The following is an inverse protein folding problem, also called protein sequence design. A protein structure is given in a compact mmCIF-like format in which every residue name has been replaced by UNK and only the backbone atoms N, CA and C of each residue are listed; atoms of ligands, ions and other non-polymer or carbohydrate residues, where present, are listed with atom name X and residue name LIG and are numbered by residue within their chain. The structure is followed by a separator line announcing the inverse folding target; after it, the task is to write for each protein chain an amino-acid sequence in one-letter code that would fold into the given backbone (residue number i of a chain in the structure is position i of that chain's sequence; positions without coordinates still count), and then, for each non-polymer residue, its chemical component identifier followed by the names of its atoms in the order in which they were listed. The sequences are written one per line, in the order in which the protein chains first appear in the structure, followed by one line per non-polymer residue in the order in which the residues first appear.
data_IF_182165242143
#
_entry.id   IF_182165242143
#
_cell.length_a   1.000
_cell.length_b   1.000
_cell.length_c   1.000
_cell.angle_alpha   90.00
_cell.angle_beta   90.00
_cell.angle_gamma   90.00
#
_symmetry.space_group_name_H-M   'P 1'
#
loop_
_entity.id
_entity.type
_entity.pdbx_description
1 polymer ?
#
# COMPACT_ATOMS: atom_id res chain seq x y z
N UNK A 1 25.92 -2.92 6.67
CA UNK A 1 24.43 -1.92 7.00
C UNK A 1 24.60 -0.79 6.28
N UNK A 2 23.67 -0.57 5.34
CA UNK A 2 23.46 0.88 4.82
C UNK A 2 22.05 0.94 4.95
N UNK A 3 21.64 2.43 5.67
CA UNK A 3 20.68 2.81 6.19
C UNK A 3 20.05 4.15 6.01
N UNK A 4 19.12 5.00 4.80
CA UNK A 4 18.79 5.89 4.60
C UNK A 4 18.05 6.23 5.69
N UNK A 5 17.78 5.65 6.43
CA UNK A 5 16.19 5.64 7.48
C UNK A 5 16.52 6.02 8.77
N UNK A 6 17.68 4.96 9.20
CA UNK A 6 18.09 4.72 10.92
C UNK A 6 18.93 5.87 11.03
N UNK A 7 18.85 6.60 11.89
CA UNK A 7 19.88 7.64 12.56
C UNK A 7 20.74 7.50 13.63
N UNK A 8 19.85 6.63 14.44
CA UNK A 8 20.29 5.70 15.64
C UNK A 8 21.56 5.09 15.96
N UNK A 9 22.61 5.57 17.13
CA UNK A 9 24.01 4.90 17.17
C UNK A 9 24.63 3.58 16.47
N UNK A 10 25.53 3.23 16.22
CA UNK A 10 25.82 2.34 15.52
C UNK A 10 25.49 1.13 16.18
N UNK A 11 25.75 -0.23 15.62
CA UNK A 11 25.71 -1.35 16.79
C UNK A 11 26.87 -2.24 16.79
N UNK A 12 27.23 -1.78 17.99
CA UNK A 12 28.76 -2.79 17.96
C UNK A 12 29.68 -3.94 16.96
N UNK A 13 30.20 -3.84 16.89
CA UNK A 13 31.00 -5.21 15.63
C UNK A 13 29.90 -5.11 14.55
N UNK A 14 29.35 -4.13 14.19
CA UNK A 14 28.41 -3.81 12.69
C UNK A 14 28.78 -3.03 11.79
N UNK A 15 29.52 -3.01 10.90
CA UNK A 15 29.38 -2.31 10.06
C UNK A 15 28.17 -1.07 9.75
N UNK A 16 28.21 0.01 9.98
CA UNK A 16 26.93 0.23 10.52
C UNK A 16 26.89 2.01 9.73
N UNK A 17 26.41 2.65 8.71
CA UNK A 17 26.00 3.68 8.10
C UNK A 17 24.83 4.43 8.09
N UNK A 18 24.54 5.09 8.51
CA UNK A 18 23.11 5.78 8.57
C UNK A 18 23.01 6.39 7.83
N UNK A 19 21.64 7.44 8.05
CA UNK A 19 21.00 8.14 6.83
C UNK A 19 22.15 9.21 6.90
N UNK A 20 23.12 9.96 7.77
CA UNK A 20 23.95 10.86 7.57
C UNK A 20 25.60 10.06 6.41
N UNK A 21 25.69 9.22 7.15
CA UNK A 21 26.50 8.40 5.98
C UNK A 21 26.14 8.56 4.54
N UNK A 22 25.15 8.28 4.18
CA UNK A 22 24.86 8.30 3.37
C UNK A 22 24.28 9.80 1.97
N UNK A 23 24.98 10.59 2.89
CA UNK A 23 25.21 11.99 2.25
C UNK A 23 26.63 12.17 1.97
N UNK A 24 27.26 11.87 2.64
CA UNK A 24 28.73 12.17 2.98
C UNK A 24 29.49 11.43 2.77
N UNK A 25 29.73 9.73 1.98
CA UNK A 25 30.45 8.79 2.14
C UNK A 25 30.05 8.10 0.63
N UNK A 26 31.08 7.54 0.04
CA UNK A 26 30.92 6.57 -1.34
C UNK A 26 29.88 5.59 -1.08
N UNK A 27 28.82 5.18 -0.86
CA UNK A 27 28.43 3.84 -0.78
C UNK A 27 28.30 3.15 -1.59
N UNK A 28 28.59 3.71 -2.85
CA UNK A 28 28.19 2.70 -4.30
C UNK A 28 29.86 1.74 -4.15
N UNK A 29 31.35 2.97 -4.21
CA UNK A 29 32.13 2.00 -3.87
C UNK A 29 32.06 1.00 -2.15
N UNK A 30 31.76 1.39 -1.45
CA UNK A 30 31.82 0.51 -0.01
C UNK A 30 30.80 -0.61 -0.45
N UNK A 31 29.53 -0.51 -1.26
CA UNK A 31 29.10 -1.47 -1.77
C UNK A 31 29.83 -2.69 -2.22
N UNK A 32 30.52 -1.95 -3.32
CA UNK A 32 30.96 -2.78 -4.78
C UNK A 32 32.28 -3.45 -4.34
N UNK A 33 33.54 -2.67 -3.68
CA UNK A 33 34.67 -3.23 -3.35
C UNK A 33 34.68 -3.85 -2.85
N UNK A 34 34.02 -4.51 -1.66
CA UNK A 34 33.76 -5.46 -0.80
C UNK A 34 33.43 -7.19 -0.99
N UNK A 35 33.55 -7.98 0.27
CA UNK A 35 32.76 -8.96 0.11
C UNK A 35 32.25 -9.33 1.25
N UNK A 36 30.87 -9.42 1.61
CA UNK A 36 30.20 -9.06 2.29
C UNK A 36 29.86 -10.49 3.26
N UNK A 37 29.88 -11.00 4.43
CA UNK A 37 29.00 -12.04 4.99
C UNK A 37 27.57 -12.05 4.27
N UNK A 38 26.74 -10.62 5.35
CA UNK A 38 25.96 -10.09 5.30
C UNK A 38 25.70 -8.92 4.85
N UNK A 39 24.59 -8.61 4.26
CA UNK A 39 24.75 -7.00 3.88
C UNK A 39 22.76 -6.72 3.74
N UNK A 40 22.43 -5.49 4.20
CA UNK A 40 20.89 -5.07 4.45
C UNK A 40 21.62 -3.94 4.15
N UNK A 41 20.86 -3.22 2.98
CA UNK A 41 20.41 -2.01 2.40
C UNK A 41 19.06 -1.80 2.47
N UNK A 42 18.62 -0.85 3.40
CA UNK A 42 17.49 0.17 4.00
C UNK A 42 17.25 1.34 3.37
N UNK A 43 16.36 1.12 2.83
CA UNK A 43 15.80 2.38 2.68
C UNK A 43 14.44 2.83 1.53
N UNK A 44 14.19 4.19 1.33
CA UNK A 44 12.60 3.95 0.85
C UNK A 44 12.92 3.54 -0.85
N UNK A 45 11.13 3.15 -1.12
CA UNK A 45 11.35 2.58 -3.00
C UNK A 45 10.63 3.51 -3.35
N UNK A 46 10.79 3.26 -4.87
CA UNK A 46 10.05 3.67 -5.81
C UNK A 46 10.16 2.98 -6.84
N UNK A 47 8.73 2.37 -7.38
CA UNK A 47 8.48 0.87 -8.21
C UNK A 47 9.58 -0.25 -7.53
N UNK A 48 10.70 -0.76 -8.51
CA UNK A 48 11.52 -1.79 -7.92
C UNK A 48 12.73 -1.29 -7.42
N UNK A 49 13.21 0.29 -7.50
CA UNK A 49 14.40 0.38 -7.06
C UNK A 49 14.11 1.17 -5.81
N UNK A 50 15.34 0.57 -4.99
CA UNK A 50 16.00 0.87 -3.52
C UNK A 50 16.53 1.95 -3.31
N UNK A 51 16.29 3.28 -2.77
CA UNK A 51 16.93 4.28 -2.58
C UNK A 51 17.86 4.56 -1.17
N UNK A 52 19.41 4.63 -1.54
CA UNK A 52 19.57 4.82 -0.01
C UNK A 52 20.46 6.42 -0.40
N UNK A 53 19.66 7.80 0.05
CA UNK A 53 19.87 8.56 -0.21
C UNK A 53 20.08 9.55 -1.38
N UNK A 54 21.23 9.59 -1.81
CA UNK A 54 21.97 9.90 -3.08
C UNK A 54 21.73 8.53 -3.85
N UNK A 55 22.33 7.46 -3.36
CA UNK A 55 22.47 6.03 -3.91
C UNK A 55 20.73 5.64 -4.65
N UNK A 56 21.15 4.44 -5.37
CA UNK A 56 20.14 3.46 -5.83
C UNK A 56 20.25 2.37 -5.89
N UNK A 57 19.82 1.10 -5.50
CA UNK A 57 20.49 0.07 -5.64
C UNK A 57 18.99 -0.15 -6.56
N UNK A 58 19.74 -0.79 -7.68
CA UNK A 58 18.64 -1.10 -9.37
C UNK A 58 18.99 -2.70 -9.81
N UNK A 59 17.85 -2.91 -10.44
CA UNK A 59 17.97 -4.17 -11.12
C UNK A 59 18.02 -4.57 -12.69
N UNK A 60 19.12 -3.80 -13.13
CA UNK A 60 19.10 -4.19 -14.31
C UNK A 60 20.42 -4.80 -14.78
N UNK A 61 19.83 -6.46 -15.27
CA UNK A 61 20.68 -6.82 -16.03
C UNK A 61 21.14 -6.18 -17.58
N UNK A 62 22.34 -6.85 -17.66
CA UNK A 62 23.26 -6.46 -19.14
C UNK A 62 22.56 -7.88 -20.29
N UNK A 63 21.82 -8.82 -19.34
CA UNK A 63 21.64 -10.05 -20.15
C UNK A 63 20.01 -10.14 -20.69
N UNK A 64 20.14 -10.71 -22.26
CA UNK A 64 18.99 -10.44 -23.15
C UNK A 64 18.85 -8.81 -23.17
N UNK A 65 17.36 -8.93 -24.57
CA UNK A 65 17.13 -7.32 -24.62
C UNK A 65 15.46 -7.49 -23.88
N UNK A 66 15.23 -6.36 -23.72
CA UNK A 66 13.62 -6.11 -22.79
C UNK A 66 12.86 -7.33 -23.81
N UNK A 67 11.62 -8.20 -23.56
CA UNK A 67 11.17 -8.85 -24.49
C UNK A 67 9.87 -7.63 -25.15
N UNK A 68 9.52 -7.93 -26.38
CA UNK A 68 8.52 -7.32 -26.99
C UNK A 68 7.34 -7.09 -26.01
N UNK A 69 6.28 -5.72 -25.83
CA UNK A 69 5.10 -5.41 -25.28
C UNK A 69 5.56 -5.34 -23.60
N UNK A 70 7.04 -5.70 -23.24
CA UNK A 70 7.07 -5.97 -21.72
C UNK A 70 6.95 -3.96 -21.38
N UNK A 71 6.78 -3.94 -20.02
CA UNK A 71 7.03 -2.56 -19.64
C UNK A 71 8.57 -2.47 -19.22
N UNK A 72 8.65 -1.30 -19.28
CA UNK A 72 10.08 -1.07 -18.64
C UNK A 72 10.56 0.17 -17.66
N UNK A 73 11.49 0.84 -17.19
CA UNK A 73 11.65 1.53 -16.22
C UNK A 73 11.83 2.79 -17.17
N UNK A 74 12.35 4.57 -16.85
CA UNK A 74 12.76 5.45 -17.66
C UNK A 74 13.74 5.03 -18.50
N UNK A 75 15.37 4.16 -18.00
CA UNK A 75 16.32 3.90 -18.19
C UNK A 75 16.27 3.26 -19.89
N UNK A 76 14.68 2.27 -19.75
CA UNK A 76 14.67 1.29 -21.04
C UNK A 76 14.12 2.21 -21.94
N UNK A 77 13.76 3.56 -21.53
CA UNK A 77 13.74 4.55 -22.93
C UNK A 77 14.53 5.34 -23.42
N UNK A 78 15.98 4.42 -22.65
CA UNK A 78 16.79 6.01 -23.08
C UNK A 78 17.19 7.45 -22.16
N UNK A 79 15.89 7.45 -21.07
CA UNK A 79 15.71 8.09 -20.35
C UNK A 79 16.52 8.55 -19.02
N UNK A 80 17.80 7.73 -19.50
CA UNK A 80 18.67 7.54 -17.56
C UNK A 80 17.56 7.14 -16.29
N UNK A 81 18.34 6.72 -15.32
CA UNK A 81 17.86 6.45 -14.26
C UNK A 81 17.14 7.84 -13.22
N UNK A 82 16.60 7.73 -12.21
CA UNK A 82 15.91 8.51 -11.50
C UNK A 82 16.91 9.02 -10.41
N UNK A 83 18.11 8.31 -10.61
CA UNK A 83 18.98 9.15 -9.87
C UNK A 83 20.60 9.05 -10.95
N UNK A 84 21.85 9.95 -10.60
CA UNK A 84 22.76 10.22 -11.11
C UNK A 84 23.47 8.85 -11.54
N UNK A 85 24.13 8.37 -12.79
CA UNK A 85 24.57 7.12 -12.93
C UNK A 85 25.37 6.71 -12.49
N UNK A 86 25.84 7.56 -11.82
CA UNK A 86 27.55 7.28 -11.03
C UNK A 86 26.90 6.69 -9.87
N UNK A 87 25.77 6.93 -9.49
CA UNK A 87 25.70 6.46 -7.99
C UNK A 87 24.61 5.22 -7.77
N UNK A 88 24.56 4.23 -9.25
CA UNK A 88 24.36 3.66 -9.31
C UNK A 88 24.88 1.76 -8.67
N UNK A 89 23.75 1.32 -7.76
CA UNK A 89 24.78 -0.05 -7.28
C UNK A 89 23.56 -1.20 -7.70
N UNK A 90 24.56 -1.83 -9.16
CA UNK A 90 23.60 -2.88 -9.79
C UNK A 90 23.58 -4.00 -8.49
N UNK A 91 22.38 -4.25 -8.44
CA UNK A 91 22.49 -5.26 -7.34
C UNK A 91 23.38 -6.91 -7.81
N UNK A 92 23.12 -7.15 -9.15
CA UNK A 92 24.04 -8.45 -8.96
C UNK A 92 25.43 -8.10 -8.84
N UNK A 93 25.99 -7.03 -8.69
CA UNK A 93 27.52 -6.89 -8.93
C UNK A 93 28.29 -6.61 -7.10
N UNK A 94 26.41 -6.96 -6.42
CA UNK A 94 26.34 -6.91 -4.52
C UNK A 94 27.64 -8.04 -4.47
N UNK A 95 28.67 -7.94 -3.95
CA UNK A 95 29.37 -9.72 -3.32
C UNK A 95 28.91 -9.64 -1.82
N UNK A 96 27.54 -10.80 -1.50
CA UNK A 96 27.40 -10.88 -0.44
C UNK A 96 26.79 -12.43 -0.04
N UNK A 97 27.28 -12.87 1.13
CA UNK A 97 27.11 -14.33 0.62
C UNK A 97 24.90 -14.38 1.62
N UNK A 98 24.99 -13.46 2.49
CA UNK A 98 23.39 -13.14 2.05
C UNK A 98 23.25 -11.30 2.21
N UNK A 99 22.07 -11.14 1.49
CA UNK A 99 21.64 -9.44 0.74
C UNK A 99 20.25 -9.53 1.00
N UNK A 100 20.36 -8.61 2.25
CA UNK A 100 18.28 -8.02 2.45
C UNK A 100 18.39 -6.87 1.51
N UNK A 101 17.59 -6.79 0.77
CA UNK A 101 17.01 -5.55 0.05
C UNK A 101 15.48 -4.96 1.18
N UNK A 102 16.24 -4.42 1.85
CA UNK A 102 15.05 -3.50 3.03
C UNK A 102 14.59 -2.46 2.17
N UNK A 103 13.05 -2.20 1.15
CA UNK A 103 12.81 -0.88 0.88
C UNK A 103 10.99 -1.35 0.90
N UNK A 104 10.18 -0.49 0.38
CA UNK A 104 8.82 -0.41 -0.08
C UNK A 104 8.67 -1.41 -0.94
N UNK A 105 9.03 -1.96 -1.44
CA UNK A 105 9.07 -2.95 -3.03
C UNK A 105 10.37 -3.41 -3.41
N UNK A 106 10.95 -4.71 -3.00
CA UNK A 106 11.43 -5.70 -3.53
C UNK A 106 11.77 -6.50 -4.44
N UNK A 107 10.47 -7.40 -3.89
CA UNK A 107 10.46 -8.93 -3.83
C UNK A 107 9.53 -9.75 -5.45
N UNK A 108 10.35 -10.82 -5.66
CA UNK A 108 9.44 -11.05 -7.19
C UNK A 108 7.70 -12.03 -6.99
N UNK A 109 7.16 -10.82 -6.15
CA UNK A 109 5.35 -11.16 -6.30
C UNK A 109 4.90 -9.54 -5.94
N UNK A 110 5.56 -8.73 -5.27
CA UNK A 110 5.10 -7.20 -6.19
C UNK A 110 5.90 -6.57 -7.19
N UNK A 111 5.33 -6.82 -8.26
CA UNK A 111 5.72 -6.03 -9.52
C UNK A 111 6.54 -6.97 -10.56
N UNK A 112 5.99 -8.51 -10.75
CA UNK A 112 6.27 -9.27 -11.81
C UNK A 112 5.61 -8.67 -12.98
N UNK A 113 5.01 -7.74 -12.47
CA UNK A 113 4.07 -7.28 -13.74
C UNK A 113 4.04 -5.95 -13.52
N UNK A 114 5.17 -5.25 -13.30
CA UNK A 114 5.45 -4.57 -13.56
C UNK A 114 6.41 -3.79 -14.63
N UNK A 115 7.38 -4.78 -14.59
CA UNK A 115 8.46 -4.17 -15.54
C UNK A 115 8.73 -5.88 -16.19
N UNK A 116 9.76 -5.86 -17.00
CA UNK A 116 10.61 -7.15 -17.76
C UNK A 116 11.33 -7.75 -16.60
N UNK A 117 11.69 -8.96 -16.82
CA UNK A 117 12.33 -9.20 -15.25
C UNK A 117 13.82 -9.02 -15.53
N UNK A 118 14.54 -8.27 -16.86
CA UNK A 118 15.89 -7.90 -16.62
C UNK A 118 15.65 -6.38 -15.56
N UNK A 119 15.15 -5.81 -15.61
CA UNK A 119 14.68 -4.41 -14.37
C UNK A 119 14.60 -5.00 -13.37
N UNK A 120 14.21 -6.15 -12.74
CA UNK A 120 13.95 -6.49 -11.30
C UNK A 120 14.72 -6.41 -10.47
N UNK A 121 15.45 -6.22 -9.16
CA UNK A 121 16.14 -6.33 -8.37
C UNK A 121 16.70 -7.30 -7.95
N UNK A 122 15.63 -8.12 -7.04
CA UNK A 122 15.74 -9.08 -6.71
C UNK A 122 16.22 -9.89 -7.52
N UNK A 123 15.72 -10.61 -8.99
CA UNK A 123 16.23 -11.24 -9.82
C UNK A 123 17.73 -11.44 -10.26
N UNK A 124 18.08 -9.60 -10.61
CA UNK A 124 19.27 -9.40 -10.53
C UNK A 124 20.24 -9.50 -9.59
N UNK A 125 19.70 -9.53 -7.97
CA UNK A 125 20.44 -9.96 -6.91
C UNK A 125 20.53 -11.74 -6.90
N UNK A 126 19.84 -12.20 -7.63
CA UNK A 126 19.73 -13.89 -7.49
C UNK A 126 20.53 -14.15 -8.76
N UNK A 127 20.56 -13.42 -9.67
CA UNK A 127 21.68 -13.80 -10.85
C UNK A 127 22.73 -13.06 -10.28
N UNK A 128 23.16 -12.79 -9.32
CA UNK A 128 24.44 -12.46 -9.06
C UNK A 128 25.30 -12.85 -7.91
N UNK A 129 26.27 -12.61 -7.80
CA UNK A 129 27.49 -13.34 -6.65
C UNK A 129 26.59 -13.64 -5.17
N UNK A 130 25.25 -13.42 -5.29
CA UNK A 130 24.93 -13.55 -3.73
C UNK A 130 24.19 -14.97 -3.60
N UNK A 131 24.41 -15.57 -2.46
CA UNK A 131 23.83 -17.01 -2.32
C UNK A 131 22.45 -16.86 -1.86
N UNK A 132 21.91 -15.77 -1.37
CA UNK A 132 20.92 -15.91 -0.30
C UNK A 132 20.36 -14.48 -0.71
N UNK A 133 19.59 -13.90 -0.69
CA UNK A 133 18.79 -13.14 -1.13
C UNK A 133 17.15 -12.99 -0.41
N UNK A 134 17.66 -11.98 0.38
CA UNK A 134 16.25 -11.59 1.48
C UNK A 134 15.27 -10.12 1.15
N UNK A 135 14.05 -10.27 0.42
CA UNK A 135 13.86 -8.85 -0.41
C UNK A 135 12.34 -8.77 0.16
N UNK A 136 11.71 -7.54 0.49
CA UNK A 136 10.63 -7.36 0.59
C UNK A 136 9.65 -7.13 -0.27
N UNK A 137 8.62 -8.01 -0.09
CA UNK A 137 7.41 -8.58 -1.22
C UNK A 137 6.49 -7.39 -0.60
N UNK A 138 6.27 -6.05 0.12
CA UNK A 138 5.65 -5.19 0.26
C UNK A 138 5.95 -4.47 1.13
N UNK A 139 5.21 -2.89 1.39
CA UNK A 139 5.90 -2.22 1.86
C UNK A 139 6.54 -2.31 3.42
N UNK A 140 7.28 -1.54 3.40
CA UNK A 140 8.37 -2.24 5.12
C UNK A 140 8.53 -1.07 5.61
N UNK A 141 8.17 -0.76 6.83
CA UNK A 141 8.23 -0.01 7.83
C UNK A 141 9.50 -0.49 8.37
N UNK A 142 10.58 -1.17 7.93
CA UNK A 142 11.75 -2.32 8.61
C UNK A 142 12.11 -1.19 9.24
N UNK A 143 11.97 -1.01 10.63
CA UNK A 143 12.23 0.00 11.82
C UNK A 143 13.63 -0.64 12.44
N UNK A 144 14.28 0.05 13.46
CA UNK A 144 15.27 -0.53 13.98
C UNK A 144 15.22 -1.66 14.72
N UNK A 145 14.09 -1.88 15.41
CA UNK A 145 13.86 -3.46 16.10
C UNK A 145 13.71 -4.84 15.00
N UNK A 146 13.32 -4.05 13.69
CA UNK A 146 13.61 -5.64 12.62
C UNK A 146 14.95 -5.83 12.16
N UNK A 147 15.54 -4.62 12.40
CA UNK A 147 17.26 -4.71 11.42
C UNK A 147 17.71 -5.53 12.85
N UNK A 148 17.88 -5.00 14.13
CA UNK A 148 18.11 -5.74 14.67
C UNK A 148 17.95 -6.89 15.08
N UNK A 149 16.44 -7.53 15.15
CA UNK A 149 16.55 -9.25 15.07
C UNK A 149 16.96 -9.48 13.99
N UNK A 150 17.40 -9.12 12.50
CA UNK A 150 18.00 -9.76 11.21
C UNK A 150 19.39 -10.10 12.04
N UNK A 151 20.22 -8.74 12.61
CA UNK A 151 21.52 -9.07 13.06
C UNK A 151 21.41 -10.11 14.03
N UNK A 152 20.31 -10.30 14.90
CA UNK A 152 20.11 -11.26 16.02
C UNK A 152 20.29 -12.82 15.26
N UNK A 153 19.58 -12.82 14.04
CA UNK A 153 19.64 -14.07 13.65
C UNK A 153 20.62 -15.01 12.77
N UNK A 154 21.83 -14.61 13.28
CA UNK A 154 22.82 -15.33 12.77
C UNK A 154 23.15 -16.62 12.55
N UNK A 155 22.42 -17.71 13.48
CA UNK A 155 22.97 -19.06 13.65
C UNK A 155 22.03 -19.87 13.70
N UNK A 156 20.61 -19.54 13.64
CA UNK A 156 19.28 -20.39 13.87
C UNK A 156 17.83 -20.41 12.90
N UNK A 157 18.06 -19.43 11.49
CA UNK A 157 16.67 -20.08 10.91
C UNK A 157 16.95 -18.90 9.38
N UNK A 158 15.63 -18.61 9.20
CA UNK A 158 15.28 -18.46 8.01
C UNK A 158 14.90 -16.40 8.19
N UNK A 159 16.10 -16.21 7.47
CA UNK A 159 16.08 -14.23 8.19
C UNK A 159 14.86 -13.42 7.64
N UNK A 160 13.96 -14.34 6.41
CA UNK A 160 12.48 -13.49 6.40
C UNK A 160 11.88 -14.08 6.95
N UNK A 161 11.88 -15.56 7.58
CA UNK A 161 10.75 -15.42 8.71
C UNK A 161 10.96 -14.71 9.87
N UNK A 162 12.58 -14.50 10.62
CA UNK A 162 12.83 -13.46 11.79
C UNK A 162 12.04 -12.05 11.36
N UNK A 163 12.17 -11.78 10.47
CA UNK A 163 11.81 -10.33 9.90
C UNK A 163 10.59 -10.70 9.80
N UNK A 164 9.22 -11.35 9.24
CA UNK A 164 8.35 -11.83 9.19
C UNK A 164 7.23 -11.68 10.48
N UNK A 165 8.34 -12.55 11.62
CA UNK A 165 7.54 -12.74 12.74
C UNK A 165 7.78 -11.58 13.73
N UNK A 166 8.46 -10.48 13.29
CA UNK A 166 8.56 -9.17 14.06
C UNK A 166 7.59 -8.46 13.35
N UNK A 167 7.27 -8.61 12.39
CA UNK A 167 6.42 -7.86 11.78
C UNK A 167 5.00 -8.13 11.39
N UNK A 168 4.62 -9.15 12.32
CA UNK A 168 3.42 -9.75 11.28
C UNK A 168 2.38 -9.01 12.59
N UNK A 169 2.46 -8.31 13.39
CA UNK A 169 1.54 -7.25 14.22
C UNK A 169 0.98 -5.79 13.24
N UNK A 170 2.07 -5.47 12.19
CA UNK A 170 2.03 -4.31 11.63
C UNK A 170 2.01 -4.71 10.15
N UNK A 171 2.43 -6.37 9.08
CA UNK A 171 2.25 -6.77 8.40
C UNK A 171 2.24 -7.96 8.39
N UNK A 172 1.01 -8.27 7.99
CA UNK A 172 0.70 -10.24 8.11
C UNK A 172 0.81 -10.73 6.91
N UNK A 173 0.96 -10.36 6.02
CA UNK A 173 1.73 -11.05 4.83
C UNK A 173 3.47 -11.30 5.15
N UNK A 174 3.61 -12.37 4.57
CA UNK A 174 5.45 -12.10 4.31
C UNK A 174 5.61 -11.01 3.86
N UNK A 175 6.05 -10.18 4.49
CA UNK A 175 6.61 -8.96 4.23
C UNK A 175 7.84 -8.89 3.51
N UNK A 176 8.85 -10.18 3.93
CA UNK A 176 10.34 -10.24 3.38
C UNK A 176 9.73 -11.98 2.69
N UNK A 177 10.67 -12.19 1.71
CA UNK A 177 10.97 -13.51 1.31
C UNK A 177 12.48 -13.95 1.18
N UNK A 178 12.87 -14.94 1.16
CA UNK A 178 14.14 -15.45 0.86
C UNK A 178 14.19 -16.22 -0.21
N UNK A 179 15.69 -16.41 -0.67
CA UNK A 179 15.80 -17.18 -2.10
C UNK A 179 16.78 -17.44 -1.58
N UNK A 180 17.39 -18.74 -1.80
CA UNK A 180 18.90 -19.14 -1.82
C UNK A 180 18.67 -20.73 -0.89
N UNK A 181 20.14 -21.23 -0.73
CA UNK A 181 20.12 -22.33 0.15
C UNK A 181 19.74 -22.26 1.51
N UNK A 182 19.32 -23.53 2.10
CA UNK A 182 18.16 -22.99 3.44
C UNK A 182 19.26 -23.58 4.33
N UNK A 183 19.13 -23.57 5.81
CA UNK A 183 19.25 -24.25 7.01
C UNK A 183 17.29 -25.03 7.58
N UNK A 184 17.27 -26.55 7.47
CA UNK A 184 16.34 -26.81 7.66
C UNK A 184 15.94 -25.91 9.26
N UNK A 185 14.73 -25.68 9.15
CA UNK A 185 13.28 -25.33 9.87
C UNK A 185 12.30 -26.36 10.65
N UNK A 186 11.99 -26.58 11.80
CA UNK A 186 10.61 -27.12 12.53
C UNK A 186 9.18 -25.94 12.10
N UNK A 187 8.46 -27.00 11.98
CA UNK A 187 7.01 -26.57 12.20
C UNK A 187 6.38 -26.33 13.27
N UNK A 188 5.26 -24.93 13.42
CA UNK A 188 4.55 -24.91 14.21
C UNK A 188 3.08 -24.84 13.68
N UNK A 189 1.69 -24.84 14.12
CA UNK A 189 0.33 -25.36 14.24
C UNK A 189 -0.81 -23.94 14.21
N UNK A 190 -1.48 -24.02 13.71
CA UNK A 190 -2.59 -22.95 13.35
C UNK A 190 -3.93 -23.64 13.98
N UNK A 191 -4.46 -22.56 14.68
CA UNK A 191 -5.92 -23.18 14.53
C UNK A 191 -6.65 -22.04 14.61
N UNK A 192 -7.80 -22.34 14.06
CA UNK A 192 -9.20 -21.36 13.08
C UNK A 192 -10.15 -20.95 14.46
N UNK A 193 -10.63 -19.56 14.34
CA UNK A 193 -11.79 -19.28 14.79
C UNK A 193 -12.96 -18.56 13.75
N UNK A 194 -14.45 -19.15 14.06
CA UNK A 194 -15.32 -19.03 13.68
C UNK A 194 -16.24 -17.51 12.99
N UNK A 195 -17.22 -18.22 12.36
CA UNK A 195 -18.56 -17.07 12.15
C UNK A 195 -19.20 -16.38 13.06
N UNK A 196 -20.21 -15.18 12.79
CA UNK A 196 -21.81 -15.27 12.71
C UNK A 196 -22.65 -14.30 14.03
N UNK A 197 -23.86 -13.81 13.78
CA UNK A 197 -24.48 -13.57 13.03
C UNK A 197 -26.05 -12.49 13.42
N UNK A 198 -26.11 -11.36 12.22
CA UNK A 198 -27.34 -10.34 12.27
C UNK A 198 -28.63 -11.11 13.45
N UNK A 199 -28.29 -9.62 14.68
CA UNK A 199 -29.77 -9.01 15.00
C UNK A 199 -29.41 -7.55 14.89
N UNK A 200 -28.61 -7.25 14.20
CA UNK A 200 -27.49 -6.04 14.73
C UNK A 200 -27.72 -5.05 13.94
N UNK A 201 -28.14 -4.94 12.87
CA UNK A 201 -28.19 -3.89 12.14
C UNK A 201 -28.47 -2.36 11.96
N UNK A 202 -28.96 -1.91 13.24
CA UNK A 202 -29.34 -0.83 13.58
C UNK A 202 -28.12 -0.03 14.47
N UNK A 203 -27.86 -0.90 15.56
CA UNK A 203 -27.08 -0.83 16.86
C UNK A 203 -25.93 -1.28 16.00
N UNK A 204 -25.56 -1.64 14.96
CA UNK A 204 -24.33 -1.65 13.91
C UNK A 204 -23.94 -1.11 12.93
N UNK A 205 -24.68 -0.21 12.37
CA UNK A 205 -24.83 0.91 11.73
C UNK A 205 -24.03 2.37 12.14
N UNK A 206 -24.60 2.39 13.66
CA UNK A 206 -24.01 3.36 14.59
C UNK A 206 -22.87 2.86 15.63
N UNK A 207 -22.68 2.03 15.27
CA UNK A 207 -21.25 1.65 15.67
C UNK A 207 -20.59 1.39 14.84
N UNK A 208 -20.66 1.40 13.32
CA UNK A 208 -19.65 1.38 12.41
C UNK A 208 -19.67 3.02 12.22
N UNK A 209 -20.51 3.79 11.71
CA UNK A 209 -19.99 4.81 11.63
C UNK A 209 -19.55 5.96 13.26
N UNK A 210 -19.95 5.39 14.02
CA UNK A 210 -19.75 6.09 15.59
C UNK A 210 -17.83 5.37 15.35
N UNK A 211 -17.18 4.50 15.42
CA UNK A 211 -16.10 4.07 15.18
C UNK A 211 -15.15 5.01 13.81
N UNK A 212 -15.51 4.54 13.41
CA UNK A 212 -15.26 5.82 11.96
C UNK A 212 -15.15 7.25 12.42
N UNK A 213 -15.86 7.59 12.86
CA UNK A 213 -15.76 9.21 13.33
C UNK A 213 -14.98 9.38 14.52
N UNK A 214 -14.61 8.43 15.50
CA UNK A 214 -13.39 8.08 16.52
C UNK A 214 -12.30 8.36 15.68
N UNK A 215 -11.69 7.19 14.93
CA UNK A 215 -11.01 6.98 13.75
C UNK A 215 -10.73 8.57 13.21
N UNK A 216 -11.67 9.28 12.48
CA UNK A 216 -11.54 10.71 12.35
C UNK A 216 -10.77 11.32 13.13
N UNK A 217 -11.45 11.60 14.09
CA UNK A 217 -11.43 12.66 15.36
C UNK A 217 -10.74 12.31 16.41
N UNK A 218 -10.20 11.49 17.26
CA UNK A 218 -9.78 11.03 18.01
C UNK A 218 -8.32 9.97 18.11
N UNK A 219 -8.38 9.21 16.94
CA UNK A 219 -7.13 8.30 16.98
C UNK A 219 -5.44 8.78 16.96
N UNK A 220 -5.53 10.74 16.23
CA UNK A 220 -4.82 11.12 15.95
C UNK A 220 -4.06 11.21 14.15
N UNK A 221 -5.41 10.33 13.53
CA UNK A 221 -4.79 10.55 12.15
C UNK A 221 -5.25 12.12 11.41
N UNK A 222 -5.76 12.60 11.77
CA UNK A 222 -5.93 13.83 11.54
C UNK A 222 -5.41 15.21 12.57
N UNK A 223 -4.30 15.85 12.02
CA UNK A 223 -4.04 16.55 12.85
C UNK A 223 -5.72 18.10 13.61
N UNK A 224 -5.26 18.83 14.68
CA UNK A 224 -6.71 19.63 15.33
C UNK A 224 -6.71 20.60 14.38
N UNK A 225 -6.18 21.04 13.13
CA UNK A 225 -6.92 22.03 12.45
C UNK A 225 -7.27 20.94 10.81
N UNK A 226 -7.64 20.04 11.17
CA UNK A 226 -8.18 19.54 9.62
C UNK A 226 -9.54 19.75 9.59
N UNK A 227 -9.23 20.51 8.11
CA UNK A 227 -10.70 21.01 7.23
C UNK A 227 -11.73 20.38 7.96
N UNK A 228 -12.24 19.32 8.16
CA UNK A 228 -13.52 18.82 8.25
C UNK A 228 -13.93 18.31 9.46
N UNK A 229 -13.05 18.95 10.26
CA UNK A 229 -13.83 18.59 11.75
C UNK A 229 -14.29 19.52 12.42
N UNK A 230 -15.01 20.49 11.67
CA UNK A 230 -16.31 21.59 11.70
C UNK A 230 -17.54 20.50 11.42
N UNK A 231 -17.78 19.20 10.39
CA UNK A 231 -18.70 18.77 9.68
C UNK A 231 -18.47 17.68 10.92
N UNK A 232 -17.27 17.17 11.34
CA UNK A 232 -17.25 16.00 12.11
C UNK A 232 -17.61 15.82 13.25
N UNK A 233 -17.32 16.74 14.38
CA UNK A 233 -17.56 17.17 15.44
C UNK A 233 -19.24 17.20 15.89
N UNK A 234 -20.04 17.80 14.80
CA UNK A 234 -21.16 17.45 15.10
C UNK A 234 -21.95 16.32 14.69
N UNK A 235 -21.27 15.82 13.43
CA UNK A 235 -22.27 14.12 13.42
C UNK A 235 -21.98 13.58 14.23
N UNK A 236 -20.43 13.76 15.01
CA UNK A 236 -20.09 12.93 16.34
C UNK A 236 -21.48 13.21 17.73
N UNK A 237 -21.60 14.30 18.05
CA UNK A 237 -22.67 14.90 18.82
C UNK A 237 -24.15 14.28 18.72
N UNK A 238 -24.44 14.04 17.05
CA UNK A 238 -26.10 13.65 16.49
C UNK A 238 -25.67 12.16 16.79
N UNK A 239 -24.58 11.67 16.59
CA UNK A 239 -24.35 9.97 16.87
C UNK A 239 -24.65 9.56 18.35
N UNK A 240 -23.67 10.41 19.32
CA UNK A 240 -24.13 9.85 20.43
C UNK A 240 -25.52 10.12 21.07
N UNK A 241 -25.91 11.08 20.64
CA UNK A 241 -27.24 11.74 20.92
C UNK A 241 -28.41 10.84 20.65
N UNK A 242 -27.96 10.56 19.08
CA UNK A 242 -28.96 9.57 18.45
C UNK A 242 -29.20 7.67 18.86
N UNK A 243 -28.29 7.73 19.76
CA UNK A 243 -27.56 6.08 19.83
C UNK A 243 -28.47 5.78 21.16
N UNK A 244 -28.73 6.53 22.02
CA UNK A 244 -29.43 6.69 22.93
C UNK A 244 -31.25 6.37 22.56
N UNK A 245 -31.74 7.02 21.64
CA UNK A 245 -32.96 7.02 20.91
C UNK A 245 -33.03 5.62 20.11
N UNK A 246 -31.90 5.09 19.46
CA UNK A 246 -32.02 3.50 18.86
C UNK A 246 -32.51 2.75 19.64
N UNK A 247 -32.03 3.02 21.21
CA UNK A 247 -32.50 1.65 22.01
C UNK A 247 -33.90 1.98 22.47
N UNK A 248 -33.69 3.16 23.30
CA UNK A 248 -35.13 3.19 23.99
C UNK A 248 -36.43 3.65 23.21
N UNK A 249 -36.32 4.27 22.20
CA UNK A 249 -37.22 5.13 21.74
C UNK A 249 -38.27 3.47 20.67
N UNK A 250 -39.30 4.34 20.21
CA UNK A 250 -40.39 4.01 19.60
C UNK A 250 -39.68 3.33 17.83
N UNK A 251 -40.54 2.37 17.18
CA UNK A 251 -39.80 2.18 15.51
C UNK A 251 -39.74 3.60 14.91
N UNK A 252 -41.02 4.35 14.84
CA UNK A 252 -40.69 5.61 14.09
C UNK A 252 -39.80 6.50 14.69
N UNK A 253 -39.43 6.68 16.17
CA UNK A 253 -38.06 7.42 16.49
C UNK A 253 -37.11 7.21 16.10
N UNK A 254 -36.89 5.75 16.26
CA UNK A 254 -35.65 4.68 15.68
C UNK A 254 -35.75 5.32 13.94
N UNK A 255 -36.48 5.39 13.27
CA UNK A 255 -36.78 5.23 11.65
C UNK A 255 -35.63 7.20 11.70
N UNK A 256 -36.78 7.68 12.47
CA UNK A 256 -36.12 8.95 11.93
C UNK A 256 -34.75 9.62 12.71
N UNK A 257 -34.24 8.73 13.70
CA UNK A 257 -32.65 9.00 14.46
C UNK A 257 -32.23 8.29 13.16
N UNK A 258 -31.91 7.37 12.68
CA UNK A 258 -31.13 6.73 11.61
C UNK A 258 -31.26 7.39 10.59
N UNK A 259 -32.63 7.87 10.03
CA UNK A 259 -32.55 8.88 8.58
C UNK A 259 -31.63 9.90 8.97
N UNK A 260 -31.68 11.18 9.77
CA UNK A 260 -31.37 12.28 10.58
C UNK A 260 -29.41 12.12 10.65
N UNK A 261 -28.84 10.76 10.92
CA UNK A 261 -27.95 10.51 11.25
C UNK A 261 -27.12 9.95 9.49
N UNK A 262 -27.92 9.16 8.61
CA UNK A 262 -27.95 8.83 7.47
C UNK A 262 -27.25 9.87 6.22
N UNK A 263 -28.26 11.32 6.90
CA UNK A 263 -28.52 12.61 5.88
C UNK A 263 -27.05 13.12 6.47
N UNK A 264 -26.59 12.88 7.13
CA UNK A 264 -25.47 13.89 7.69
C UNK A 264 -24.00 13.49 7.49
N UNK A 265 -24.30 12.07 7.64
CA UNK A 265 -23.53 11.04 7.15
C UNK A 265 -23.29 11.24 5.65
N UNK A 266 -23.58 11.73 4.81
CA UNK A 266 -24.19 11.52 3.57
C UNK A 266 -23.34 13.06 3.01
N UNK A 267 -23.62 13.64 3.93
CA UNK A 267 -23.03 14.90 3.37
C UNK A 267 -21.39 15.07 3.87
N UNK A 268 -20.93 14.53 5.08
CA UNK A 268 -19.96 14.53 5.26
C UNK A 268 -19.11 13.18 3.99
N UNK A 269 -19.45 12.39 3.68
CA UNK A 269 -18.93 11.59 2.88
C UNK A 269 -18.78 12.39 1.39
N UNK A 270 -19.45 13.37 1.23
CA UNK A 270 -19.78 14.25 -0.09
C UNK A 270 -18.06 14.57 0.25
N UNK A 271 -18.33 15.52 1.43
CA UNK A 271 -16.86 16.58 1.84
C UNK A 271 -15.37 15.94 2.13
N UNK A 272 -15.76 14.69 1.90
CA UNK A 272 -14.24 14.19 2.31
C UNK A 272 -13.76 13.42 1.20
N UNK A 273 -14.65 12.80 0.31
CA UNK A 273 -14.68 12.30 -1.12
C UNK A 273 -14.42 13.79 -2.33
N UNK A 274 -15.15 14.90 -2.06
CA UNK A 274 -14.50 16.34 -2.57
C UNK A 274 -13.16 16.84 -2.04
N UNK A 275 -12.67 16.21 -0.67
CA UNK A 275 -11.39 16.64 -0.64
C UNK A 275 -10.27 15.40 -1.10
N UNK A 276 -10.62 14.45 -1.06
CA UNK A 276 -9.58 13.83 -1.82
C UNK A 276 -9.59 13.99 -2.82
N UNK A 277 -10.61 14.12 -3.71
CA UNK A 277 -10.33 14.67 -5.19
C UNK A 277 -9.48 15.96 -5.37
N UNK A 278 -9.16 16.66 -4.00
CA UNK A 278 -8.73 17.95 -4.42
C UNK A 278 -7.20 17.68 -3.78
N UNK A 279 -6.92 17.06 -3.03
CA UNK A 279 -5.72 17.17 -1.88
C UNK A 279 -5.22 15.72 -2.18
N UNK A 280 -4.33 14.95 -2.67
CA UNK A 280 -3.87 13.70 -2.81
C UNK A 280 -2.73 13.11 -1.73
N UNK A 281 -2.89 14.60 -1.29
CA UNK A 281 -1.94 14.47 0.48
C UNK A 281 -2.63 14.05 1.30
N UNK A 282 -3.86 14.06 1.44
CA UNK A 282 -4.93 14.03 2.19
C UNK A 282 -4.19 12.98 3.17
N UNK A 283 -4.18 13.09 4.63
CA UNK A 283 -3.56 12.06 5.86
C UNK A 283 -4.95 11.24 5.59
N UNK A 284 -5.52 11.06 5.24
CA UNK A 284 -6.68 9.95 5.49
C UNK A 284 -6.44 9.05 4.17
N UNK A 285 -5.66 9.55 3.53
CA UNK A 285 -5.58 8.03 2.26
C UNK A 285 -4.18 7.28 3.03
N UNK A 286 -3.57 7.53 4.25
CA UNK A 286 -3.08 6.61 5.02
C UNK A 286 -3.22 5.84 6.34
N UNK A 287 -4.59 5.95 5.92
CA UNK A 287 -5.06 5.09 7.49
C UNK A 287 -5.23 3.94 7.36
N UNK A 288 -4.91 2.96 6.50
CA UNK A 288 -4.33 1.83 6.46
C UNK A 288 -3.00 1.51 7.14
N UNK A 289 -2.01 2.13 6.62
CA UNK A 289 -0.38 2.08 7.48
C UNK A 289 -1.18 2.83 8.97
N UNK A 290 -1.54 3.87 9.13
CA UNK A 290 -1.81 4.56 10.58
C UNK A 290 -2.39 3.86 11.29
N UNK A 291 -3.80 3.30 10.60
CA UNK A 291 -4.86 2.02 12.13
C UNK A 291 -3.57 0.71 12.03
N UNK A 292 -3.19 0.20 10.83
CA UNK A 292 -2.38 -0.98 10.62
C UNK A 292 -0.90 -1.24 11.98
N UNK A 293 -0.64 0.10 12.01
CA UNK A 293 0.76 0.14 12.77
C UNK A 293 0.23 0.13 14.34
N UNK A 294 -1.44 0.15 14.64
CA UNK A 294 -1.96 0.51 15.87
C UNK A 294 -3.14 -0.70 15.79
N UNK A 295 -2.79 -1.96 15.55
CA UNK A 295 -4.10 -3.09 15.44
C UNK A 295 -3.27 -4.59 15.14
N UNK A 296 -3.57 -5.51 15.84
CA UNK A 296 -3.65 -6.68 15.69
C UNK A 296 -3.81 -7.64 14.20
N UNK A 297 -3.15 -7.88 13.16
CA UNK A 297 -3.96 -8.76 12.39
C UNK A 297 -4.41 -10.21 12.49
N UNK A 298 -5.84 -10.56 11.81
CA UNK A 298 -6.19 -11.71 12.10
C UNK A 298 -5.64 -12.94 11.37
N UNK A 299 -5.92 -14.11 11.22
CA UNK A 299 -5.40 -14.85 9.78
C UNK A 299 -5.54 -14.38 8.74
N UNK A 300 -4.89 -14.57 7.55
CA UNK A 300 -5.03 -14.76 6.56
C UNK A 300 -6.65 -15.13 5.83
N UNK A 301 -6.70 -14.03 5.21
CA UNK A 301 -8.71 -14.75 4.30
C UNK A 301 -8.61 -14.29 2.83
N UNK A 302 -9.12 -14.94 2.16
CA UNK A 302 -9.45 -14.51 0.31
C UNK A 302 -10.59 -13.10 0.90
N UNK A 303 -10.49 -11.90 0.26
CA UNK A 303 -11.09 -10.95 0.02
C UNK A 303 -12.08 -11.27 -1.51
N UNK A 304 -13.50 -10.63 -1.01
CA UNK A 304 -14.47 -10.45 -2.02
C UNK A 304 -13.88 -9.17 -2.96
N UNK A 305 -12.48 -8.88 -2.77
CA UNK A 305 -12.21 -7.74 -3.67
C UNK A 305 -11.03 -8.49 -4.25
N UNK A 306 -10.81 -8.18 -5.92
CA UNK A 306 -10.33 -8.12 -7.23
C UNK A 306 -9.17 -7.25 -7.20
N UNK A 307 -7.97 -8.27 -7.87
CA UNK A 307 -6.44 -6.52 -8.45
C UNK A 307 -7.53 -6.03 -9.89
N UNK A 308 -7.20 -5.19 -9.69
CA UNK A 308 -7.70 -4.55 -11.34
C UNK A 308 -6.88 -5.47 -12.48
N UNK A 309 -5.97 -6.33 -12.53
CA UNK A 309 -5.35 -7.29 -12.97
C UNK A 309 -6.12 -8.73 -13.02
N UNK A 310 -7.45 -8.93 -12.21
CA UNK A 310 -8.30 -10.01 -12.36
C UNK A 310 -7.78 -10.93 -11.16
N UNK A 311 -6.80 -11.34 -10.74
CA UNK A 311 -6.20 -12.18 -9.79
C UNK A 311 -6.68 -11.81 -8.59
N UNK A 312 -7.15 -12.66 -7.57
CA UNK A 312 -7.44 -12.67 -6.03
C UNK A 312 -6.68 -11.92 -5.40
N UNK A 313 -7.19 -11.33 -4.18
CA UNK A 313 -6.37 -10.68 -3.26
C UNK A 313 -5.78 -11.81 -2.09
N UNK A 314 -4.85 -11.67 -1.59
CA UNK A 314 -4.56 -11.85 -0.62
C UNK A 314 -5.01 -10.85 0.46
N UNK A 315 -5.77 -11.16 1.89
CA UNK A 315 -6.21 -10.20 2.74
C UNK A 315 -6.44 -10.78 4.15
N UNK A 316 -6.23 -9.50 4.78
CA UNK A 316 -6.16 -10.15 6.54
C UNK A 316 -7.32 -9.10 6.83
N UNK A 317 -7.75 -8.74 8.46
CA UNK A 317 -8.22 -7.93 8.75
C UNK A 317 -7.01 -7.57 10.43
N UNK A 318 -7.42 -5.93 9.83
CA UNK A 318 -6.47 -5.81 11.41
C UNK A 318 -7.49 -5.28 12.18
N UNK A 319 -7.45 -5.61 13.66
CA UNK A 319 -8.37 -5.17 14.65
C UNK A 319 -7.73 -4.41 15.12
N UNK A 320 -8.01 -3.20 15.78
CA UNK A 320 -7.61 -2.16 16.56
C UNK A 320 -7.39 -2.24 17.66
N UNK A 321 -6.60 -2.03 18.81
CA UNK A 321 -5.87 -2.08 19.75
C UNK A 321 -6.38 -1.95 20.73
N UNK A 322 -7.32 -0.34 20.23
CA UNK A 322 -7.91 0.56 21.33
C UNK A 322 -9.37 0.91 20.30
N UNK A 323 -10.22 1.27 21.21
CA UNK A 323 -11.60 2.19 20.38
C UNK A 323 -11.56 2.60 19.24
N UNK A 324 -10.57 4.07 19.40
CA UNK A 324 -10.29 5.12 18.77
C UNK A 324 -9.45 4.26 17.16
N UNK A 325 -8.59 2.87 17.23
CA UNK A 325 -8.28 2.89 15.80
C UNK A 325 -9.65 1.79 15.24
N UNK A 326 -10.46 1.96 13.63
CA UNK A 326 -11.20 1.34 13.26
C UNK A 326 -10.75 0.21 12.77
N UNK A 327 -10.99 -0.89 12.81
CA UNK A 327 -10.65 -2.46 12.55
C UNK A 327 -10.34 -1.72 10.73
N UNK A 328 -9.23 -2.48 9.97
CA UNK A 328 -9.15 -2.23 8.36
C UNK A 328 -9.15 -3.76 7.62
N UNK A 329 -9.11 -3.36 6.64
CA UNK A 329 -8.64 -4.90 6.18
C UNK A 329 -7.74 -3.74 4.88
N UNK A 330 -6.86 -5.00 5.07
CA UNK A 330 -5.90 -4.96 4.22
C UNK A 330 -5.12 -6.18 2.78
N UNK A 331 -5.72 -6.29 1.40
CA UNK A 331 -5.75 -6.79 0.61
C UNK A 331 -4.40 -6.40 -0.46
N UNK A 332 -3.89 -7.47 -0.79
CA UNK A 332 -2.84 -7.66 -2.04
C UNK A 332 -2.78 -8.77 -3.32
N UNK A 333 -2.17 -8.37 -4.06
CA UNK A 333 -1.79 -9.05 -5.55
C UNK A 333 -0.97 -9.29 -5.53
N UNK A 334 -0.57 -11.00 -5.49
CA UNK A 334 0.68 -11.39 -5.79
C UNK A 334 1.42 -11.50 -7.35
N UNK A 335 0.25 -10.69 -7.75
CA UNK A 335 0.79 -11.10 -9.46
C UNK A 335 0.77 -9.18 -10.05
N UNK A 336 -0.11 -8.24 -9.69
CA UNK A 336 0.07 -7.19 -9.85
C UNK A 336 0.94 -6.06 -8.85
N UNK A 337 0.45 -6.46 -7.62
CA UNK A 337 1.71 -5.82 -6.42
C UNK A 337 0.31 -4.66 -6.24
N UNK A 338 -0.79 -4.46 -6.83
CA UNK A 338 -1.49 -3.96 -6.02
C UNK A 338 -1.84 -3.77 -4.76
N UNK A 339 -2.51 -2.69 -4.13
CA UNK A 339 -2.81 -2.79 -2.82
C UNK A 339 -4.51 -2.56 -2.60
N UNK A 340 -5.04 -3.38 -1.83
CA UNK A 340 -6.22 -2.67 -1.60
C UNK A 340 -6.31 -2.33 0.02
N UNK A 341 -6.78 -1.01 0.09
CA UNK A 341 -7.62 -1.05 1.51
C UNK A 341 -8.42 -0.72 1.90
N UNK A 342 -9.72 -0.64 3.06
CA UNK A 342 -10.52 -0.41 3.23
C UNK A 342 -10.60 -0.22 5.07
N UNK A 343 -11.57 0.72 5.39
CA UNK A 343 -12.09 0.53 6.61
C UNK A 343 -12.80 -0.80 6.66
N UNK A 344 -13.14 -1.36 7.52
CA UNK A 344 -13.84 -2.98 7.76
C UNK A 344 -15.27 -2.17 7.58
N UNK A 345 -16.15 -2.79 6.74
CA UNK A 345 -17.52 -2.33 6.16
C UNK A 345 -17.81 -1.56 5.14
N UNK A 346 -16.40 -1.15 4.68
CA UNK A 346 -16.60 0.24 3.43
C UNK A 346 -16.92 -0.44 2.39
N UNK A 347 -17.20 0.23 1.41
CA UNK A 347 -17.75 -0.09 0.38
C UNK A 347 -17.17 -0.44 -0.76
N UNK A 348 -17.29 -2.16 -1.36
CA UNK A 348 -15.94 -2.98 -1.32
C UNK A 348 -15.89 -2.45 -3.34
N UNK A 349 -14.70 -1.79 -3.50
CA UNK A 349 -13.89 -1.33 -4.73
C UNK A 349 -13.57 -1.96 -5.66
N UNK A 350 -13.70 -2.13 -6.67
CA UNK A 350 -13.21 -2.78 -8.15
C UNK A 350 -12.54 -1.88 -8.94
N UNK A 351 -11.63 -1.65 -9.71
CA UNK A 351 -11.23 -1.24 -10.71
C UNK A 351 -10.99 -2.03 -11.87
N UNK A 352 -11.66 -1.46 -12.92
CA UNK A 352 -11.01 -1.67 -14.38
C UNK A 352 -10.52 -0.92 -15.17
N UNK A 353 -9.26 -0.54 -15.45
CA UNK A 353 -8.51 0.19 -15.62
C UNK A 353 -7.24 -0.73 -17.33
N UNK A 354 -6.80 -0.55 -17.73
CA UNK A 354 -5.73 -0.46 -19.01
C UNK A 354 -4.79 -0.36 -18.10
N UNK A 355 -3.56 -1.52 -18.16
CA UNK A 355 -2.72 -1.07 -17.33
C UNK A 355 -1.36 -0.50 -18.02
N UNK A 356 -1.40 0.42 -18.92
CA UNK A 356 -0.92 1.41 -20.19
C UNK A 356 -1.50 2.13 -21.18
N UNK A 357 -0.37 3.24 -20.84
CA UNK A 357 -1.32 4.47 -22.16
C UNK A 357 0.01 5.03 -22.59
N UNK A 358 -0.53 5.47 -23.99
CA UNK A 358 0.65 6.44 -24.01
C UNK A 358 0.92 7.94 -24.34
N UNK A 359 1.94 8.56 -23.78
CA UNK A 359 1.94 9.83 -23.97
C UNK A 359 0.72 10.71 -24.96
N UNK A 360 0.18 11.54 -24.52
CA UNK A 360 -0.89 12.27 -25.09
C UNK A 360 -2.01 11.62 -25.19
N UNK A 361 -1.85 10.45 -25.05
CA UNK A 361 -3.36 9.43 -25.40
C UNK A 361 -4.67 9.63 -24.11
N UNK A 362 -5.51 9.05 -24.06
CA UNK A 362 -6.70 8.86 -23.15
C UNK A 362 -6.92 7.37 -23.11
N UNK A 363 -6.73 7.58 -21.84
CA UNK A 363 -7.65 6.49 -21.84
C UNK A 363 -8.43 6.49 -20.45
N UNK A 364 -9.61 5.14 -20.66
CA UNK A 364 -10.99 4.83 -19.73
C UNK A 364 -10.27 3.88 -18.38
N UNK A 365 -10.76 5.14 -17.51
CA UNK A 365 -10.54 3.85 -16.66
C UNK A 365 -11.89 3.60 -15.56
N UNK A 366 -13.01 2.61 -15.14
CA UNK A 366 -13.72 1.76 -14.63
C UNK A 366 -13.67 1.53 -13.18
N UNK A 367 -14.29 2.61 -12.15
CA UNK A 367 -14.67 1.71 -11.06
C UNK A 367 -16.26 1.39 -10.85
N UNK A 368 -16.14 0.26 -9.61
CA UNK A 368 -17.30 -0.53 -9.88
C UNK A 368 -17.12 -0.26 -8.24
N UNK A 369 -18.23 0.07 -7.30
CA UNK A 369 -18.14 -0.37 -6.00
C UNK A 369 -19.83 -0.78 -5.80
N UNK A 370 -19.93 -2.04 -5.07
CA UNK A 370 -20.92 -2.34 -3.87
C UNK A 370 -21.16 -2.26 -2.43
N UNK A 371 -22.01 -1.38 -2.38
CA UNK A 371 -22.61 -0.92 -1.05
C UNK A 371 -23.22 -1.83 0.02
N UNK A 372 -22.54 -2.54 1.00
CA UNK A 372 -23.54 -3.23 2.36
C UNK A 372 -24.99 -2.60 2.27
N UNK A 373 -25.13 -1.02 2.34
CA UNK A 373 -26.51 -0.44 2.46
C UNK A 373 -26.32 0.22 1.54
N UNK A 374 -27.92 0.53 1.09
CA UNK A 374 -28.24 1.26 -0.01
C UNK A 374 -28.36 2.92 -0.19
N UNK A 375 -27.50 3.68 -0.74
CA UNK A 375 -27.19 4.90 -0.89
C UNK A 375 -26.42 5.51 -1.83
N UNK A 376 -25.69 6.85 -1.79
CA UNK A 376 -24.78 7.44 -2.77
C UNK A 376 -23.18 6.83 -1.95
N UNK A 377 -22.92 6.26 -3.30
CA UNK A 377 -21.13 6.20 -2.82
C UNK A 377 -20.63 6.97 -4.03
N UNK A 378 -19.27 7.70 -3.29
CA UNK A 378 -18.80 8.99 -3.93
C UNK A 378 -17.52 8.21 -4.17
N UNK A 379 -17.03 7.91 -5.78
CA UNK A 379 -16.31 7.48 -6.63
C UNK A 379 -14.93 8.61 -7.23
N UNK A 380 -14.32 8.07 -7.01
CA UNK A 380 -12.70 9.19 -7.67
C UNK A 380 -11.47 8.30 -7.90
N UNK A 381 -10.61 9.18 -8.72
CA UNK A 381 -9.32 8.50 -8.65
C UNK A 381 -8.04 9.85 -8.51
N UNK A 382 -7.29 9.68 -7.66
CA UNK A 382 -6.64 10.53 -7.42
C UNK A 382 -4.69 10.11 -8.40
N UNK A 383 -4.13 10.80 -8.96
CA UNK A 383 -3.28 10.28 -9.77
C UNK A 383 -1.71 10.87 -8.51
N UNK A 384 -1.10 9.39 -8.74
CA UNK A 384 0.84 9.92 -8.01
C UNK A 384 1.10 11.36 -7.84
N UNK A 385 1.25 12.19 -7.36
CA UNK A 385 2.37 13.27 -7.61
C UNK A 385 2.94 13.42 -8.71
N UNK A 386 3.81 12.19 -8.91
CA UNK A 386 4.99 12.14 -10.12
C UNK A 386 4.75 12.04 -11.62
N UNK A 387 3.21 11.36 -11.58
CA UNK A 387 2.51 11.59 -12.68
C UNK A 387 2.02 12.54 -13.77
N UNK A 388 1.97 12.91 -14.56
CA UNK A 388 1.92 13.76 -15.26
C UNK A 388 0.54 13.41 -16.33
N UNK A 389 -0.77 13.44 -15.59
CA UNK A 389 -2.21 13.05 -16.06
C UNK A 389 -3.21 14.17 -15.63
N UNK A 390 -4.17 14.35 -16.37
CA UNK A 390 -5.60 14.81 -15.49
C UNK A 390 -6.72 14.11 -15.49
N UNK A 391 -7.30 13.51 -14.53
CA UNK A 391 -8.45 12.69 -14.35
C UNK A 391 -9.98 13.36 -14.45
N UNK A 392 -10.90 12.95 -15.63
CA UNK A 392 -12.13 13.43 -15.44
C UNK A 392 -12.97 12.88 -15.10
N UNK A 393 -14.55 13.48 -14.92
CA UNK A 393 -14.36 13.71 -13.99
C UNK A 393 -13.26 13.48 -12.68
N UNK A 394 -12.76 14.10 -11.57
CA UNK A 394 -12.41 13.74 -10.39
C UNK A 394 -13.10 13.22 -9.54
N UNK A 395 -14.30 13.10 -9.89
CA UNK A 395 -15.34 12.46 -8.40
C UNK A 395 -16.60 12.25 -9.42
N UNK A 396 -17.44 11.18 -8.88
CA UNK A 396 -18.89 10.69 -9.58
C UNK A 396 -19.21 10.09 -8.19
N UNK A 397 -20.71 10.36 -8.39
CA UNK A 397 -21.48 10.12 -7.26
C UNK A 397 -22.36 8.67 -7.78
N UNK A 398 -22.42 7.50 -7.30
CA UNK A 398 -23.48 6.63 -7.82
C UNK A 398 -24.36 5.92 -7.02
N UNK A 399 -25.41 5.74 -7.47
CA UNK A 399 -26.42 5.19 -5.97
C UNK A 399 -26.23 3.65 -6.45
N UNK A 400 -25.95 2.94 -5.14
CA UNK A 400 -26.12 1.85 -4.91
C UNK A 400 -26.91 0.99 -4.54
N UNK A 401 -27.70 0.22 -4.78
CA UNK A 401 -28.73 -0.78 -4.10
C UNK A 401 -27.55 -1.61 -3.39
N UNK A 402 -28.55 -1.90 -2.06
CA UNK A 402 -27.67 -2.86 -0.87
C UNK A 402 -27.06 -4.09 -1.52
N UNK A 403 -25.85 -4.80 -1.72
CA UNK A 403 -25.16 -5.59 -2.16
C UNK A 403 -25.45 -5.84 -3.76
N UNK A 404 -25.28 -4.40 -4.73
CA UNK A 404 -25.50 -4.67 -6.33
C UNK A 404 -24.87 -3.54 -6.34
N UNK A 405 -23.83 -3.92 -8.00
CA UNK A 405 -22.63 -2.96 -8.32
C UNK A 405 -23.35 -1.89 -8.81
N UNK A 406 -22.67 -0.51 -7.99
CA UNK A 406 -22.40 0.41 -9.40
C UNK A 406 -21.60 0.98 -9.76
N UNK A 407 -21.47 1.38 -11.68
CA UNK A 407 -19.96 1.85 -12.35
C UNK A 407 -20.08 3.27 -12.06
N UNK A 408 -18.80 3.29 -12.42
CA UNK A 408 -18.35 5.24 -12.69
C UNK A 408 -17.45 4.87 -13.68
N UNK A 409 -17.66 5.64 -14.94
CA UNK A 409 -16.57 5.79 -15.45
C UNK A 409 -15.31 6.96 -15.84
N UNK A 410 -14.49 7.13 -16.00
CA UNK A 410 -13.10 8.15 -15.49
C UNK A 410 -12.36 8.01 -17.05
N UNK A 411 -12.25 9.65 -17.44
CA UNK A 411 -10.81 9.18 -18.41
C UNK A 411 -9.87 9.96 -17.65
N UNK A 412 -8.58 9.16 -18.00
CA UNK A 412 -7.04 9.57 -18.00
C UNK A 412 -6.38 10.38 -18.84
N UNK A 413 -6.49 11.34 -19.00
CA UNK A 413 -5.95 12.51 -20.27
C UNK A 413 -4.43 12.50 -19.88
N UNK A 414 -3.10 11.96 -20.89
CA UNK A 414 -2.03 11.05 -19.83
C UNK A 414 -0.93 12.99 -21.19
N UNK A 415 -0.26 13.30 -20.31
CA UNK A 415 0.50 14.80 -20.90
C UNK A 415 1.21 14.33 -22.10
N UNK A 416 1.16 15.00 -22.91
CA UNK A 416 2.67 14.75 -24.15
C UNK A 416 4.01 14.57 -23.90
N UNK A 417 4.43 15.14 -22.61
CA UNK A 417 5.56 15.40 -22.03
C UNK A 417 5.53 14.33 -20.55
N UNK A 418 4.37 13.23 -20.57
CA UNK A 418 4.12 12.45 -19.61
C UNK A 418 5.71 11.53 -19.60
N UNK A 419 6.49 11.29 -18.48
CA UNK A 419 7.86 10.98 -18.75
C UNK A 419 7.65 8.84 -18.52
N UNK A 420 7.60 8.42 -19.66
CA UNK A 420 7.94 6.68 -19.52
C UNK A 420 8.31 6.14 -18.95
N UNK A 421 7.51 5.34 -17.47
CA UNK A 421 7.83 4.62 -16.30
C UNK A 421 6.37 4.30 -15.94
N UNK A 422 6.59 3.48 -14.87
CA UNK A 422 5.03 2.81 -14.01
C UNK A 422 5.07 4.12 -12.93
N UNK A 423 3.61 4.70 -12.80
CA UNK A 423 3.03 5.19 -12.20
C UNK A 423 1.63 4.49 -11.24
N UNK A 424 1.33 5.00 -10.34
CA UNK A 424 0.48 4.58 -9.28
C UNK A 424 -1.23 5.79 -9.52
N UNK A 425 -1.82 5.08 -9.74
CA UNK A 425 -3.57 5.39 -9.57
C UNK A 425 -4.16 4.90 -8.54
N UNK A 426 -4.48 5.90 -7.46
CA UNK A 426 -5.71 5.86 -6.32
C UNK A 426 -7.08 5.85 -6.68
N UNK A 427 -7.54 5.08 -7.23
CA UNK A 427 -8.75 5.09 -7.37
C UNK A 427 -9.36 4.74 -5.59
N UNK A 428 -10.85 5.84 -5.05
CA UNK A 428 -11.36 5.57 -3.94
C UNK A 428 -12.84 5.51 -3.94
N UNK A 429 -13.16 5.36 -2.74
CA UNK A 429 -14.55 4.76 -2.28
C UNK A 429 -15.24 5.56 -1.35
N UNK A 430 -15.79 6.09 -0.92
CA UNK A 430 -16.59 6.60 0.30
C UNK A 430 -17.91 6.54 0.37
N UNK A 431 -18.60 5.76 1.39
CA UNK A 431 -19.60 6.00 1.72
C UNK A 431 -20.11 5.37 3.31
N UNK A 432 -20.97 5.85 3.92
CA UNK A 432 -20.77 5.93 5.34
C UNK A 432 -19.69 5.97 6.44
N UNK A 433 -18.83 7.04 5.95
CA UNK A 433 -17.70 7.40 6.22
C UNK A 433 -16.69 6.20 6.16
N UNK A 434 -17.09 4.91 4.92
CA UNK A 434 -16.53 3.87 5.43
C UNK A 434 -15.31 4.32 3.88
N UNK A 435 -14.19 4.19 3.56
CA UNK A 435 -13.08 4.65 3.14
C UNK A 435 -12.73 3.46 2.70
N UNK A 436 -12.44 3.17 1.03
CA UNK A 436 -11.77 2.06 0.21
C UNK A 436 -10.90 3.04 -0.40
N UNK A 437 -9.77 2.29 -0.56
CA UNK A 437 -8.13 2.93 -1.62
C UNK A 437 -7.90 1.94 -1.81
N UNK A 438 -7.83 1.76 -3.43
CA UNK A 438 -6.88 0.50 -4.00
C UNK A 438 -5.60 1.89 -5.08
N UNK A 439 -4.44 0.81 -4.81
CA UNK A 439 -3.57 1.21 -5.43
C UNK A 439 -3.66 0.67 -6.65
N UNK A 440 -3.14 1.03 -7.39
CA UNK A 440 -3.51 0.69 -9.28
C UNK A 440 -1.90 0.86 -9.74
N UNK A 441 -1.41 0.38 -10.37
CA UNK A 441 -0.23 0.24 -10.93
C UNK A 441 -0.51 0.69 -12.61
N UNK A 442 0.05 1.81 -12.96
CA UNK A 442 -0.13 2.14 -14.31
C UNK A 442 1.12 2.77 -14.91
N UNK A 443 1.48 2.19 -16.40
CA UNK A 443 2.36 2.43 -17.10
C UNK A 443 2.34 3.30 -17.93
N UNK A 444 3.51 4.44 -18.28
CA UNK A 444 3.35 5.11 -19.36
C UNK A 444 4.43 4.53 -20.19
N UNK A 445 4.00 4.19 -21.74
CA UNK A 445 5.21 3.88 -22.30
C UNK A 445 4.88 4.20 -23.61
N UNK A 446 5.80 4.53 -24.66
CA UNK A 446 5.58 5.01 -26.21
C UNK A 446 4.76 3.93 -26.84
N UNK A 447 3.89 4.16 -27.50
CA UNK A 447 3.41 3.18 -28.85
C UNK A 447 4.33 1.99 -29.47
N UNK A 448 4.00 1.04 -29.24
CA UNK A 448 5.70 0.41 -30.21
C UNK A 448 4.51 -0.16 -31.10
N UNK A 449 3.79 0.68 -32.03
CA UNK A 449 2.97 0.47 -33.35
C UNK A 449 4.24 1.20 -34.24
N UNK A 450 4.93 1.36 -34.41
CA UNK A 450 6.01 1.77 -35.33
C UNK A 450 7.62 0.87 -35.63
#
# INVERSE_FOLDING_TARGET
MFSALDSASAVPGVEWFGADDMRHRDIQGLALNRVWRRLLFHGNGTEDQLHLGQFTVCGLSPAGDRAPGQQGPKCAFGLGCVKPEDKLVPARAVRAAELVLANCFSGPLAGHGAYDPKYLSLLAAVDGAAQTVVATLFACDAQRPEILAWLGATDKGNAARALNDRLADINPYPAFVQVGLQAPAAPEPVVPGGDGVEAQDAQSYLREVGGRLSGLLDSGLTAQDYPLRPRLRPLAETVLRDAVRTVTGSAPERRAALTAVAKEVTSVDLALAQRFAKHRDDPVFDFSTYFGERSVAEERTVLDAVCACGSPLDGYVHRGVVPQVPDTVRGVCARCGDVYNAVVGAPLLRVDAPLSGAPGTRVTVRAEAVGRRAGTVNLGIVPSPTIRVRVRPTLRRVEVAAGQPARAEFTIEIAADAVPQLYCLLPFAVHDLGVAVSRVYFAVAPDERE
#
